data_IF_179713988935
#
_entry.id   IF_179713988935
#
_cell.length_a   1.000
_cell.length_b   1.000
_cell.length_c   1.000
_cell.angle_alpha   90.00
_cell.angle_beta   90.00
_cell.angle_gamma   90.00
#
_symmetry.space_group_name_H-M   'P 1'
#
loop_
_entity.id
_entity.type
_entity.pdbx_description
1 polymer ?
#
# COMPACT_ATOMS: atom_id res chain seq x y z
N UNK A 1 -29.21 39.16 -26.03
CA UNK A 1 -28.16 38.04 -26.43
C UNK A 1 -27.21 37.88 -25.23
N UNK A 2 -26.99 37.09 -25.07
CA UNK A 2 -26.50 36.16 -23.87
C UNK A 2 -25.23 36.18 -24.42
N UNK A 3 -24.15 36.62 -23.54
CA UNK A 3 -22.47 36.23 -23.90
C UNK A 3 -22.57 34.77 -22.69
N UNK A 4 -22.14 33.78 -23.07
CA UNK A 4 -21.75 32.78 -21.84
C UNK A 4 -20.35 32.79 -21.26
N UNK A 5 -20.88 32.86 -20.12
CA UNK A 5 -19.49 32.88 -19.25
C UNK A 5 -19.64 31.01 -18.92
N UNK A 6 -18.89 30.57 -20.07
CA UNK A 6 -17.92 29.25 -20.28
C UNK A 6 -16.34 29.46 -19.78
N UNK A 7 -15.99 30.04 -18.67
CA UNK A 7 -14.98 29.71 -17.62
C UNK A 7 -14.71 29.15 -16.45
N UNK A 8 -14.93 28.19 -16.26
CA UNK A 8 -14.35 27.81 -14.88
C UNK A 8 -15.03 26.03 -14.47
N UNK A 9 -14.70 24.95 -15.42
CA UNK A 9 -14.74 23.89 -15.01
C UNK A 9 -13.57 22.82 -15.26
N UNK A 10 -12.07 23.13 -15.82
CA UNK A 10 -11.71 22.41 -16.51
C UNK A 10 -10.29 22.42 -15.03
N UNK A 11 -10.49 23.09 -14.05
CA UNK A 11 -9.18 22.85 -12.97
C UNK A 11 -9.66 21.60 -12.31
N UNK A 12 -11.31 21.87 -11.75
CA UNK A 12 -12.11 20.91 -10.74
C UNK A 12 -12.00 19.37 -11.17
N UNK A 13 -12.19 18.88 -12.49
CA UNK A 13 -12.41 17.89 -13.34
C UNK A 13 -10.05 17.01 -13.00
N UNK A 14 -9.48 18.07 -13.81
CA UNK A 14 -8.27 17.36 -13.60
C UNK A 14 -7.44 16.92 -12.40
N UNK A 15 -8.09 18.28 -11.14
CA UNK A 15 -7.15 17.81 -9.98
C UNK A 15 -8.39 16.26 -9.39
N UNK A 16 -9.35 16.21 -9.54
CA UNK A 16 -10.18 14.97 -9.02
C UNK A 16 -9.92 13.60 -10.05
N UNK A 17 -9.28 13.62 -11.19
CA UNK A 17 -9.07 12.80 -12.16
C UNK A 17 -7.66 12.80 -11.89
N UNK A 18 -6.63 13.32 -10.92
CA UNK A 18 -5.34 13.60 -10.55
C UNK A 18 -4.80 12.37 -9.33
N UNK A 19 -6.23 12.63 -8.59
CA UNK A 19 -6.37 12.34 -6.96
C UNK A 19 -6.52 10.45 -7.78
N UNK A 20 -7.67 10.48 -7.97
CA UNK A 20 -7.80 9.11 -8.79
C UNK A 20 -6.41 8.15 -9.34
N UNK A 21 -5.89 8.91 -9.66
CA UNK A 21 -4.71 8.45 -10.78
C UNK A 21 -3.33 8.02 -9.30
N UNK A 22 -3.59 8.85 -8.59
CA UNK A 22 -2.67 8.60 -7.31
C UNK A 22 -3.11 7.48 -6.23
N UNK A 23 -4.49 7.67 -6.25
CA UNK A 23 -5.22 6.58 -5.10
C UNK A 23 -5.13 5.60 -5.64
N UNK A 24 -4.88 5.02 -7.14
CA UNK A 24 -4.80 3.76 -7.75
C UNK A 24 -3.46 3.32 -7.77
N UNK A 25 -2.84 4.05 -8.21
CA UNK A 25 -1.27 3.97 -7.98
C UNK A 25 -0.56 3.19 -6.82
N UNK A 26 -1.05 4.06 -5.39
CA UNK A 26 -0.60 3.87 -4.03
C UNK A 26 -1.16 2.52 -3.46
N UNK A 27 -2.53 2.62 -4.15
CA UNK A 27 -3.47 1.14 -4.05
C UNK A 27 -2.60 -0.22 -4.35
N UNK A 28 -2.10 0.06 -5.62
CA UNK A 28 -0.89 -1.00 -6.50
C UNK A 28 0.04 -1.32 -5.35
N UNK A 29 0.56 -0.55 -5.26
CA UNK A 29 1.60 -0.55 -4.17
C UNK A 29 1.72 -1.13 -2.75
N UNK A 30 0.13 -0.68 -2.17
CA UNK A 30 -0.03 -1.88 -1.54
C UNK A 30 -0.15 -3.01 -1.42
N UNK A 31 -0.80 -3.11 -2.23
CA UNK A 31 -1.47 -4.75 -2.69
C UNK A 31 0.07 -5.65 -2.79
N UNK A 32 1.02 -5.19 -3.85
CA UNK A 32 2.55 -5.77 -3.71
C UNK A 32 3.01 -5.64 -2.67
N UNK A 33 2.76 -4.91 -1.82
CA UNK A 33 3.57 -5.33 -0.22
C UNK A 33 2.78 -5.85 0.43
N UNK A 34 1.56 -6.26 0.30
CA UNK A 34 0.99 -7.11 1.39
C UNK A 34 1.02 -8.62 0.56
N UNK A 35 1.08 -8.47 -0.78
CA UNK A 35 1.58 -10.19 -1.21
C UNK A 35 2.81 -10.32 -0.51
N UNK A 36 3.77 -9.48 -1.22
CA UNK A 36 5.35 -9.79 -0.51
C UNK A 36 5.80 -9.98 0.32
N UNK A 37 4.90 -9.49 2.10
CA UNK A 37 4.73 -9.48 2.99
C UNK A 37 4.38 -10.92 3.33
N UNK A 38 2.82 -11.65 2.71
CA UNK A 38 2.51 -12.76 3.04
C UNK A 38 3.34 -14.09 2.11
N UNK A 39 4.56 -13.62 1.32
CA UNK A 39 5.19 -14.41 0.71
C UNK A 39 6.15 -14.21 1.52
N UNK A 40 6.80 -13.82 2.43
CA UNK A 40 7.53 -13.91 3.39
C UNK A 40 7.48 -14.92 4.54
N UNK A 41 5.98 -14.48 4.72
CA UNK A 41 5.50 -15.34 5.85
C UNK A 41 5.23 -16.98 5.98
N UNK A 42 4.92 -17.13 4.59
CA UNK A 42 4.54 -18.77 4.19
C UNK A 42 6.00 -19.16 3.79
N UNK A 43 7.11 -18.45 3.33
CA UNK A 43 8.27 -18.94 3.68
C UNK A 43 8.52 -19.58 4.60
N UNK A 44 9.14 -18.18 5.56
CA UNK A 44 9.24 -18.28 7.07
C UNK A 44 8.84 -19.79 7.88
N UNK A 45 7.55 -19.75 7.71
CA UNK A 45 6.20 -20.63 8.15
C UNK A 45 7.15 -22.03 7.99
N UNK A 46 6.64 -22.30 6.45
CA UNK A 46 7.28 -23.67 5.91
C UNK A 46 8.76 -23.92 6.50
N UNK A 47 9.82 -23.17 6.30
CA UNK A 47 11.28 -23.18 6.75
C UNK A 47 10.92 -23.60 8.19
N UNK A 48 10.82 -23.20 9.24
CA UNK A 48 10.25 -23.44 10.49
C UNK A 48 9.84 -24.81 10.79
N UNK A 49 8.77 -25.37 10.07
CA UNK A 49 8.03 -26.59 10.55
C UNK A 49 8.82 -27.74 10.04
N UNK A 50 9.75 -27.23 8.36
CA UNK A 50 10.72 -28.33 8.12
C UNK A 50 12.34 -28.46 8.88
N UNK A 51 11.87 -29.47 10.16
CA UNK A 51 13.76 -29.44 11.05
C UNK A 51 14.55 -29.64 10.00
N UNK A 52 14.78 -29.76 8.91
CA UNK A 52 15.95 -30.26 8.19
C UNK A 52 16.39 -28.77 7.57
N UNK A 53 15.77 -27.74 7.40
CA UNK A 53 15.38 -26.75 6.38
C UNK A 53 15.91 -25.12 7.63
N UNK A 54 15.70 -25.70 9.01
CA UNK A 54 15.37 -24.53 9.75
C UNK A 54 16.95 -23.50 10.46
N UNK A 55 17.95 -24.93 10.05
CA UNK A 55 19.19 -24.01 10.29
C UNK A 55 19.42 -23.48 8.71
N UNK A 56 19.81 -23.97 7.88
CA UNK A 56 19.34 -23.16 6.68
C UNK A 56 18.61 -21.89 6.60
N UNK A 57 17.35 -22.19 6.69
CA UNK A 57 16.61 -20.64 7.25
C UNK A 57 17.62 -19.53 8.32
N UNK A 58 17.67 -20.09 9.36
CA UNK A 58 18.78 -19.00 10.04
C UNK A 58 20.01 -18.46 9.51
N UNK A 59 20.72 -19.23 9.06
CA UNK A 59 22.37 -19.05 8.29
C UNK A 59 21.69 -17.89 7.02
N UNK A 60 20.22 -17.87 6.59
CA UNK A 60 20.18 -16.97 5.30
C UNK A 60 19.88 -16.08 6.01
N UNK A 61 18.93 -15.76 6.51
CA UNK A 61 18.11 -14.60 7.62
C UNK A 61 19.43 -13.97 8.54
N UNK A 62 20.77 -14.52 8.53
CA UNK A 62 21.67 -13.62 9.33
C UNK A 62 22.58 -13.30 8.24
N UNK A 63 22.24 -12.99 7.28
CA UNK A 63 23.22 -12.53 5.84
C UNK A 63 22.55 -11.28 5.89
N UNK A 64 23.32 -9.92 6.33
CA UNK A 64 23.12 -8.99 5.93
C UNK A 64 22.53 -7.96 4.57
N UNK A 65 22.55 -8.92 3.60
CA UNK A 65 21.94 -9.17 2.75
C UNK A 65 20.73 -8.99 3.11
N UNK A 66 20.20 -9.96 3.45
CA UNK A 66 18.77 -10.73 3.41
C UNK A 66 18.02 -9.96 4.56
N UNK A 67 18.72 -9.30 5.47
CA UNK A 67 18.57 -8.85 6.42
C UNK A 67 17.76 -6.99 5.67
N UNK A 68 19.37 -6.59 5.09
CA UNK A 68 18.66 -4.94 4.60
C UNK A 68 17.70 -5.18 3.05
N UNK A 69 18.06 -6.32 2.51
CA UNK A 69 16.35 -6.67 1.63
C UNK A 69 15.10 -6.44 2.47
N UNK A 70 14.78 -7.17 3.53
CA UNK A 70 13.87 -7.29 4.29
C UNK A 70 13.21 -5.70 4.90
N UNK A 71 14.73 -5.07 5.59
CA UNK A 71 14.49 -3.74 5.88
C UNK A 71 13.84 -2.59 4.67
N UNK A 72 14.38 -2.68 3.38
CA UNK A 72 13.55 -2.08 2.24
C UNK A 72 12.39 -2.36 2.22
N UNK A 73 11.81 -3.59 2.03
CA UNK A 73 10.54 -4.32 1.76
C UNK A 73 9.54 -3.55 2.89
N UNK A 74 10.08 -3.35 4.24
CA UNK A 74 8.97 -2.77 5.08
C UNK A 74 9.52 -1.19 4.76
N UNK A 75 10.34 -0.23 4.54
CA UNK A 75 10.36 0.74 4.54
C UNK A 75 9.30 1.56 3.01
N UNK A 76 9.69 0.22 2.27
CA UNK A 76 8.63 0.36 0.62
C UNK A 76 7.28 0.11 1.53
N UNK A 77 6.65 -0.86 2.10
CA UNK A 77 5.40 -0.96 2.50
C UNK A 77 5.07 0.54 3.41
N UNK A 78 5.73 0.60 3.80
CA UNK A 78 5.43 2.20 4.81
C UNK A 78 5.19 3.06 4.53
N UNK A 79 6.03 3.32 3.12
CA UNK A 79 6.09 4.14 2.51
C UNK A 79 4.48 4.79 1.56
N UNK A 80 4.26 3.19 0.77
CA UNK A 80 3.49 2.73 0.27
C UNK A 80 1.53 3.33 1.17
N UNK A 81 1.88 3.28 2.39
CA UNK A 81 0.96 3.17 3.19
C UNK A 81 0.53 4.93 3.54
N UNK A 82 1.59 5.19 3.93
CA UNK A 82 1.78 7.02 4.16
C UNK A 82 1.16 7.55 2.86
N UNK A 83 1.50 7.10 1.50
CA UNK A 83 1.31 8.01 0.64
C UNK A 83 -0.31 7.85 0.66
N UNK A 84 -0.60 6.63 0.46
CA UNK A 84 -2.21 5.91 0.27
C UNK A 84 -3.17 7.03 1.53
N UNK A 85 -2.68 6.93 2.78
CA UNK A 85 -3.31 7.28 3.60
C UNK A 85 -3.33 9.14 3.52
N UNK A 86 -2.65 9.77 3.34
CA UNK A 86 -2.40 11.00 2.54
C UNK A 86 -3.64 11.34 1.61
N UNK A 87 -4.04 10.66 0.66
CA UNK A 87 -4.88 10.97 -0.34
C UNK A 87 -6.31 10.76 -0.12
N UNK A 88 -6.22 8.84 0.94
CA UNK A 88 -7.89 9.23 1.46
C UNK A 88 -8.17 9.70 2.78
N UNK A 89 -7.39 10.81 3.47
CA UNK A 89 -7.84 11.28 4.86
C UNK A 89 -7.31 12.40 5.01
N UNK A 90 -6.09 12.85 5.95
CA UNK A 90 -5.48 13.44 5.80
C UNK A 90 -3.70 13.37 6.32
N UNK A 91 -3.30 14.31 6.00
CA UNK A 91 -1.32 14.34 6.53
C UNK A 91 -1.40 13.89 7.48
N UNK A 92 -1.99 14.38 8.16
CA UNK A 92 -1.55 14.18 9.93
C UNK A 92 -1.91 13.02 10.13
N UNK A 93 -3.06 12.20 9.53
CA UNK A 93 -3.39 10.43 10.07
C UNK A 93 -2.24 9.66 9.19
N UNK A 94 -1.89 10.11 8.35
CA UNK A 94 -0.70 9.52 7.51
C UNK A 94 0.63 9.81 8.23
N UNK A 95 0.94 10.73 8.77
CA UNK A 95 1.84 10.75 9.33
C UNK A 95 2.08 10.02 10.93
N UNK A 96 0.80 10.02 11.51
CA UNK A 96 0.36 9.21 12.50
C UNK A 96 0.84 7.59 11.77
N UNK A 97 0.20 7.37 11.25
CA UNK A 97 0.43 5.85 10.53
C UNK A 97 1.51 5.41 10.25
N UNK A 98 2.31 6.34 9.85
CA UNK A 98 3.64 6.03 9.59
C UNK A 98 4.66 5.83 10.65
N UNK A 99 4.50 6.55 11.58
CA UNK A 99 5.18 7.00 13.09
C UNK A 99 5.00 5.06 13.75
N UNK A 100 3.40 4.86 13.97
CA UNK A 100 2.91 4.03 14.46
C UNK A 100 3.79 2.64 13.97
N UNK A 101 4.05 2.46 12.26
CA UNK A 101 4.56 1.58 11.33
C UNK A 101 5.83 1.58 11.50
N UNK A 102 6.38 2.61 12.19
CA UNK A 102 7.97 2.39 12.85
C UNK A 102 8.09 1.64 13.78
N UNK A 103 7.17 1.89 14.80
CA UNK A 103 7.46 0.97 16.14
C UNK A 103 7.95 -0.58 15.78
N UNK A 104 9.30 -0.53 16.43
CA UNK A 104 9.43 -2.31 16.37
C UNK A 104 8.56 -3.37 16.56
N UNK A 105 7.36 -3.19 17.50
CA UNK A 105 6.30 -4.16 18.08
C UNK A 105 5.38 -4.26 16.63
N UNK A 106 5.48 -3.14 15.78
CA UNK A 106 4.52 -2.90 14.56
C UNK A 106 4.83 -3.75 13.30
N UNK A 107 5.68 -4.90 13.18
CA UNK A 107 6.22 -5.29 12.58
C UNK A 107 4.88 -6.37 12.49
N UNK A 108 4.21 -6.89 13.68
CA UNK A 108 2.89 -7.64 13.54
C UNK A 108 1.62 -6.94 12.99
N UNK A 109 1.99 -5.41 13.65
CA UNK A 109 0.60 -4.31 13.07
C UNK A 109 0.47 -4.16 11.23
N UNK A 110 1.86 -3.69 10.94
CA UNK A 110 2.09 -3.75 9.76
C UNK A 110 0.91 -3.97 8.46
N UNK A 111 1.16 -5.43 8.75
CA UNK A 111 0.24 -6.35 8.17
C UNK A 111 -1.18 -5.77 7.81
N UNK A 112 -2.08 -5.69 9.39
CA UNK A 112 -3.23 -5.81 9.06
C UNK A 112 -3.44 -4.24 8.94
N UNK A 113 -2.82 -3.26 9.20
CA UNK A 113 -2.76 -1.90 8.94
C UNK A 113 -2.53 -1.59 7.28
N UNK A 114 -2.09 -2.50 6.77
CA UNK A 114 -1.69 -2.56 4.98
C UNK A 114 -2.69 -2.99 4.08
N UNK A 115 -3.45 -3.99 5.32
CA UNK A 115 -4.83 -4.73 5.19
C UNK A 115 -6.00 -3.42 4.80
N UNK A 116 -6.04 -2.95 6.26
CA UNK A 116 -7.00 -2.19 6.49
C UNK A 116 -7.12 -1.15 5.09
N UNK A 117 -6.02 -0.46 5.19
CA UNK A 117 -5.74 0.80 4.34
C UNK A 117 -6.30 0.33 3.01
N UNK A 118 -5.54 -1.14 2.39
CA UNK A 118 -6.42 -1.25 1.50
C UNK A 118 -7.78 -1.46 1.02
N UNK A 119 -8.63 -2.13 2.04
CA UNK A 119 -9.95 -2.32 1.75
C UNK A 119 -10.29 -0.89 2.21
N UNK A 120 -10.04 0.55 2.56
CA UNK A 120 -10.81 2.02 2.58
C UNK A 120 -10.45 2.40 1.25
N UNK A 121 -9.48 2.46 0.52
CA UNK A 121 -9.17 2.58 -0.83
C UNK A 121 -9.76 1.87 -1.71
N UNK A 122 -10.54 0.53 -1.86
CA UNK A 122 -10.81 -0.21 -2.66
C UNK A 122 -12.41 0.52 -2.30
N UNK A 123 -13.02 0.48 -1.09
CA UNK A 123 -14.10 1.05 -0.95
C UNK A 123 -14.69 2.68 -1.57
N UNK A 124 -13.32 3.43 -1.36
CA UNK A 124 -13.13 4.97 -1.87
C UNK A 124 -13.25 4.87 -3.59
N UNK A 125 -12.93 4.35 -4.33
CA UNK A 125 -12.68 3.76 -5.79
C UNK A 125 -13.68 3.64 -6.04
N UNK A 126 -14.53 2.11 -5.64
CA UNK A 126 -16.16 1.51 -5.96
C UNK A 126 -17.01 3.00 -5.49
N UNK A 127 -16.85 3.18 -4.47
CA UNK A 127 -17.71 4.71 -4.32
C UNK A 127 -17.57 5.54 -5.38
N UNK A 128 -16.23 5.80 -6.39
CA UNK A 128 -15.81 6.70 -7.56
C UNK A 128 -16.36 6.31 -8.66
N UNK A 129 -17.36 4.60 -8.73
CA UNK A 129 -17.61 4.39 -9.86
C UNK A 129 -16.83 3.04 -10.62
N UNK A 130 -15.53 3.00 -9.71
CA UNK A 130 -13.99 2.01 -10.36
C UNK A 130 -14.56 0.76 -9.69
N UNK A 131 -14.60 -0.10 -10.84
CA UNK A 131 -14.25 -1.53 -10.54
C UNK A 131 -12.92 -1.71 -10.05
N UNK A 132 -12.73 -1.92 -8.55
CA UNK A 132 -11.17 -2.53 -7.99
C UNK A 132 -11.51 -4.30 -7.87
N UNK A 133 -10.69 -4.91 -8.64
CA UNK A 133 -10.11 -6.18 -8.48
C UNK A 133 -9.25 -6.77 -7.50
N UNK A 134 -8.60 -7.86 -7.51
CA UNK A 134 -8.06 -8.29 -6.59
C UNK A 134 -6.39 -7.84 -6.60
N UNK A 135 -6.33 -7.65 -8.02
CA UNK A 135 -4.77 -6.87 -8.56
C UNK A 135 -4.86 -5.48 -8.61
N UNK A 136 -5.73 -4.88 -7.62
CA UNK A 136 -6.43 -3.02 -8.07
C UNK A 136 -7.13 -2.64 -8.95
N UNK A 137 -7.47 -1.58 -9.17
CA UNK A 137 -8.03 -0.77 -9.96
C UNK A 137 -7.27 -0.51 -11.45
N UNK A 138 -8.17 -0.84 -12.61
CA UNK A 138 -7.27 -0.39 -13.71
C UNK A 138 -7.85 0.99 -14.28
N UNK A 139 -6.86 1.61 -14.34
CA UNK A 139 -7.16 2.55 -14.98
C UNK A 139 -7.67 2.92 -16.28
N UNK A 140 -7.08 2.07 -17.16
CA UNK A 140 -6.86 2.19 -18.71
C UNK A 140 -8.70 1.37 -18.95
N UNK A 141 -9.51 1.33 -18.08
CA UNK A 141 -10.81 1.00 -18.31
C UNK A 141 -12.33 2.06 -18.14
N UNK A 142 -11.69 2.94 -18.13
CA UNK A 142 -12.91 4.05 -18.00
C UNK A 142 -13.13 5.22 -19.06
#
# INVERSE_FOLDING_TARGET
MSNNVFMSDSGHSSEYWGQICRVAKYHRWVIVSIAIQLGFGIVGVNCFVSEGMRDAFLTVNSNPIVTWVSFAINVFAIVAMVLLARELTNTVVAVFLGIVATVPLSSYLLFPMLVVIHILAARWLKQQGFKVGLFGVNPELS
#
